data_IF_370429678390
#
_entry.id   IF_370429678390
#
_cell.length_a   1.000
_cell.length_b   1.000
_cell.length_c   1.000
_cell.angle_alpha   90.00
_cell.angle_beta   90.00
_cell.angle_gamma   90.00
#
_symmetry.space_group_name_H-M   'P 1'
#
loop_
_entity.id
_entity.type
_entity.pdbx_description
1 polymer ?
#
# COMPACT_ATOMS: atom_id res chain seq x y z
N UNK A 1 22.60 -10.60 -8.24
CA UNK A 1 21.56 -9.47 -8.07
C UNK A 1 21.11 -9.16 -7.27
N UNK A 2 20.86 -7.58 -6.89
CA UNK A 2 20.72 -7.18 -5.80
C UNK A 2 19.26 -6.95 -5.17
N UNK A 3 18.81 -7.23 -4.27
CA UNK A 3 17.12 -7.54 -3.69
C UNK A 3 17.39 -6.23 -2.71
N UNK A 4 16.01 -5.52 -1.90
CA UNK A 4 16.46 -4.83 -1.21
C UNK A 4 14.81 -4.87 -0.34
N UNK A 5 14.94 -5.06 1.13
CA UNK A 5 13.66 -5.48 1.68
C UNK A 5 13.46 -4.07 2.50
N UNK A 6 12.03 -3.91 2.80
CA UNK A 6 11.88 -2.94 3.66
C UNK A 6 10.59 -3.31 5.27
N UNK A 7 11.01 -3.22 5.95
CA UNK A 7 9.89 -3.78 6.98
C UNK A 7 9.26 -1.92 6.91
N UNK A 8 7.52 -2.44 7.31
CA UNK A 8 6.60 -1.33 7.10
C UNK A 8 5.90 -1.20 8.67
N UNK A 9 5.42 0.20 9.41
CA UNK A 9 5.04 -0.19 10.40
C UNK A 9 3.81 -0.01 9.96
N UNK A 10 2.84 -0.44 8.74
CA UNK A 10 1.55 -0.51 8.52
C UNK A 10 1.59 -1.55 7.48
N UNK A 11 0.08 -2.21 7.50
CA UNK A 11 0.07 -3.51 6.40
C UNK A 11 -0.43 -2.65 5.14
N UNK A 12 -0.20 -2.89 3.85
CA UNK A 12 -0.34 -2.75 2.76
C UNK A 12 -1.65 -3.14 1.88
N UNK A 13 -2.14 -2.13 1.03
CA UNK A 13 -3.06 -2.57 -0.15
C UNK A 13 -1.88 -3.09 -0.95
N UNK A 14 -1.81 -4.01 -1.32
CA UNK A 14 -1.11 -4.98 -2.04
C UNK A 14 -1.72 -4.89 -3.26
N UNK A 15 -3.43 -4.69 -3.73
CA UNK A 15 -3.50 -4.88 -4.74
C UNK A 15 -3.71 -3.45 -5.48
N UNK A 16 -3.89 -2.57 -4.72
CA UNK A 16 -3.09 -0.92 -5.12
C UNK A 16 -1.76 -0.34 -4.97
N UNK A 17 -1.25 -1.23 -4.97
CA UNK A 17 0.73 -0.46 -4.63
C UNK A 17 1.02 -0.64 -6.56
N UNK A 18 2.07 0.17 -6.31
CA UNK A 18 2.42 0.30 -7.35
C UNK A 18 4.06 0.75 -7.58
N UNK A 19 4.80 0.53 -8.96
CA UNK A 19 5.81 0.91 -8.69
C UNK A 19 6.17 1.62 -9.88
N UNK A 20 6.99 2.73 -10.42
CA UNK A 20 7.50 3.86 -11.54
C UNK A 20 8.74 3.81 -11.52
N UNK A 21 9.55 3.37 -12.31
CA UNK A 21 10.95 3.77 -12.77
C UNK A 21 11.16 4.65 -13.84
N UNK A 22 11.92 5.65 -13.31
CA UNK A 22 12.12 6.55 -14.01
C UNK A 22 13.36 8.02 -13.96
N UNK A 23 14.29 7.99 -15.35
CA UNK A 23 15.39 8.44 -14.95
C UNK A 23 16.37 8.28 -13.91
N UNK A 24 16.40 6.72 -13.73
CA UNK A 24 17.45 6.38 -12.51
C UNK A 24 16.67 6.06 -11.33
N UNK A 25 15.62 6.54 -11.35
CA UNK A 25 15.19 6.86 -9.62
C UNK A 25 13.99 5.34 -9.72
N UNK A 26 13.70 4.79 -8.80
CA UNK A 26 12.55 3.78 -8.15
C UNK A 26 11.93 4.38 -7.47
N UNK A 27 10.42 4.66 -7.65
CA UNK A 27 9.50 5.12 -6.81
C UNK A 27 8.52 4.28 -6.36
N UNK A 28 8.06 3.84 -5.28
CA UNK A 28 7.19 2.92 -4.93
C UNK A 28 5.95 3.93 -4.17
N UNK A 29 4.65 3.30 -4.50
CA UNK A 29 3.45 4.12 -3.94
C UNK A 29 2.99 2.35 -3.15
N UNK A 30 2.83 2.87 -1.89
CA UNK A 30 2.20 1.65 -1.06
C UNK A 30 1.32 2.20 -0.25
N UNK A 31 -0.27 1.94 -0.32
CA UNK A 31 -1.47 2.49 0.37
C UNK A 31 -1.81 1.79 1.33
N UNK A 32 -1.73 2.53 2.89
CA UNK A 32 -2.10 1.86 3.73
C UNK A 32 -3.23 1.00 3.60
N UNK A 33 -3.75 -0.33 3.91
CA UNK A 33 -4.90 -1.03 4.03
C UNK A 33 -5.99 -0.08 4.63
N UNK A 34 -6.76 0.21 4.25
CA UNK A 34 -7.83 0.36 4.84
C UNK A 34 -8.11 -0.41 6.38
N UNK A 35 -8.50 -0.29 7.43
CA UNK A 35 -8.77 -0.84 9.06
C UNK A 35 -9.99 -0.40 9.06
N UNK A 36 -10.81 -1.25 8.26
CA UNK A 36 -12.34 -1.06 8.69
C UNK A 36 -13.26 0.05 8.36
N UNK A 37 -14.02 0.78 7.28
CA UNK A 37 -14.79 1.44 7.34
C UNK A 37 -15.92 1.04 8.26
N UNK A 38 -16.33 1.82 8.95
CA UNK A 38 -17.66 2.04 10.09
C UNK A 38 -18.82 1.34 9.07
N UNK A 39 -18.85 0.56 9.52
CA UNK A 39 -20.19 -0.13 8.92
C UNK A 39 -21.04 0.78 9.73
N UNK A 40 -22.40 1.42 8.81
CA UNK A 40 -23.00 2.50 9.41
C UNK A 40 -24.07 1.23 9.24
N UNK A 41 -24.59 0.70 10.17
CA UNK A 41 -26.16 -0.38 10.05
C UNK A 41 -26.86 0.65 9.88
N UNK A 42 -27.75 0.63 8.42
CA UNK A 42 -29.24 1.17 8.79
C UNK A 42 -30.16 0.14 8.99
N UNK A 43 -30.85 0.43 10.43
CA UNK A 43 -31.92 -0.29 10.78
C UNK A 43 -33.26 0.17 10.44
N UNK A 44 -34.02 -0.26 9.38
CA UNK A 44 -35.43 -0.32 9.26
C UNK A 44 -36.49 -1.00 9.77
#
# INVERSE_FOLDING_TARGET
MASRSFALASDIDEAKADAKYQSGVLELRLPKKATGSSKKLSVG
#
